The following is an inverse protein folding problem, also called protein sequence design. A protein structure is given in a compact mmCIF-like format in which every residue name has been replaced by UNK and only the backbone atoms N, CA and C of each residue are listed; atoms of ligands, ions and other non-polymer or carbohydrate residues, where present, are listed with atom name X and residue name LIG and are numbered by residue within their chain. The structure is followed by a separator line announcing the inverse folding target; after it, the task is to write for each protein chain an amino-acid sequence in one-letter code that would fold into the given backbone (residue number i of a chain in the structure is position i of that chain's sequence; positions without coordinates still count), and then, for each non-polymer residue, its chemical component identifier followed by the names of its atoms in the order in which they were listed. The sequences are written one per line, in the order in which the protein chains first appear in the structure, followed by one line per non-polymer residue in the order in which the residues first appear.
data_IF_329111525968
#
_entry.id   IF_329111525968
#
_cell.length_a   1.000
_cell.length_b   1.000
_cell.length_c   1.000
_cell.angle_alpha   90.00
_cell.angle_beta   90.00
_cell.angle_gamma   90.00
#
_symmetry.space_group_name_H-M   'P 1'
#
loop_
_entity.id
_entity.type
_entity.pdbx_description
1 polymer ?
#
# COMPACT_ATOMS: atom_id res chain seq x y z
N UNK A 1 8.94 1.32 1.20
CA UNK A 1 10.06 0.72 0.06
C UNK A 1 8.98 -0.28 -0.59
N UNK A 2 8.75 -1.39 -0.55
CA UNK A 2 8.31 -2.33 -1.09
C UNK A 2 7.14 -2.27 -1.91
N UNK A 3 6.41 -1.43 -1.08
CA UNK A 3 4.64 -1.36 -1.43
C UNK A 3 4.36 -0.60 -2.26
N UNK A 4 5.45 1.37 -2.22
CA UNK A 4 5.66 2.09 -2.84
C UNK A 4 5.85 1.39 -4.44
N UNK A 5 6.86 0.48 -4.82
CA UNK A 5 7.01 -0.26 -5.78
C UNK A 5 6.03 -0.91 -6.59
N UNK A 6 5.53 -1.25 -5.41
CA UNK A 6 3.88 -2.21 -6.10
C UNK A 6 2.83 -1.00 -6.67
N UNK A 7 2.90 -0.30 -5.96
CA UNK A 7 2.51 1.09 -6.25
C UNK A 7 2.10 1.48 -7.20
N UNK A 8 3.51 1.77 -7.60
CA UNK A 8 3.97 2.40 -9.02
C UNK A 8 4.04 1.30 -10.12
N UNK A 9 3.94 -0.05 -10.14
CA UNK A 9 3.84 -1.04 -10.99
C UNK A 9 2.40 -0.91 -11.43
N UNK A 10 1.33 -0.90 -10.47
CA UNK A 10 -0.11 -0.92 -10.70
C UNK A 10 -0.82 0.41 -11.40
N UNK A 11 0.11 1.19 -10.87
CA UNK A 11 -0.04 2.67 -11.73
C UNK A 11 0.39 2.63 -13.39
N UNK A 12 1.74 2.32 -13.33
CA UNK A 12 2.35 2.19 -14.69
C UNK A 12 2.23 1.40 -15.61
N UNK A 13 1.89 -0.01 -15.53
CA UNK A 13 2.06 -0.73 -15.62
C UNK A 13 0.38 -1.96 -15.76
N UNK A 14 -0.49 -1.08 -15.77
CA UNK A 14 -2.16 -1.26 -15.05
C UNK A 14 -2.65 -2.63 -16.16
N UNK A 15 -2.20 -2.32 -17.65
CA UNK A 15 -2.58 -3.58 -18.51
C UNK A 15 -2.37 -4.74 -17.70
N UNK A 16 -0.44 -4.66 -17.82
CA UNK A 16 0.19 -6.12 -17.51
C UNK A 16 -0.36 -6.41 -15.79
N UNK A 17 -0.54 -5.71 -14.60
CA UNK A 17 -1.27 -6.16 -13.66
C UNK A 17 -2.12 -6.79 -13.66
N UNK A 18 -3.14 -6.42 -14.74
CA UNK A 18 -4.61 -7.10 -14.57
C UNK A 18 -3.71 -8.25 -15.21
N UNK A 19 -3.83 -8.79 -16.25
CA UNK A 19 -3.06 -10.10 -16.51
C UNK A 19 -2.41 -11.20 -15.41
N UNK A 20 -1.66 -10.41 -14.29
CA UNK A 20 -1.15 -10.63 -12.91
C UNK A 20 -2.16 -11.18 -12.20
N UNK A 21 -3.17 -10.81 -12.30
CA UNK A 21 -4.00 -10.61 -10.35
C UNK A 21 -3.96 -11.53 -10.28
N UNK A 22 -4.38 -12.72 -10.15
CA UNK A 22 -3.73 -13.94 -9.72
C UNK A 22 -2.84 -14.21 -8.31
N UNK A 23 -2.08 -13.59 -9.43
CA UNK A 23 -0.05 -13.90 -8.52
C UNK A 23 -0.56 -12.75 -7.48
N UNK A 24 -1.29 -11.24 -7.95
CA UNK A 24 -1.33 -10.41 -7.00
C UNK A 24 -1.82 -10.96 -5.69
N UNK A 25 -3.06 -11.55 -6.01
CA UNK A 25 -4.04 -11.97 -5.03
C UNK A 25 -2.84 -12.63 -4.30
N UNK A 26 -2.24 -13.75 -4.34
CA UNK A 26 -1.17 -14.47 -3.87
C UNK A 26 -0.16 -14.30 -3.10
N UNK A 27 0.54 -13.09 -3.21
CA UNK A 27 1.19 -12.11 -2.92
C UNK A 27 0.35 -11.55 -2.05
N UNK A 28 -0.52 -10.89 -1.87
CA UNK A 28 -1.73 -10.12 -1.11
C UNK A 28 -2.06 -10.89 0.35
N UNK A 29 -2.74 -12.27 -0.49
CA UNK A 29 -2.70 -13.39 0.71
C UNK A 29 -1.78 -13.81 1.83
N UNK A 30 -0.36 -14.13 1.44
CA UNK A 30 0.66 -14.51 2.32
C UNK A 30 0.91 -13.48 2.34
N UNK A 31 0.69 -11.67 2.38
CA UNK A 31 1.80 -10.72 3.02
C UNK A 31 0.12 -10.54 4.28
N UNK A 32 -0.71 -10.72 4.08
CA UNK A 32 -2.03 -11.00 5.15
C UNK A 32 -1.59 -11.87 6.15
N UNK A 33 -1.33 -13.37 5.69
CA UNK A 33 -1.17 -14.53 6.54
C UNK A 33 -0.13 -14.33 7.27
N UNK A 34 1.43 -13.90 7.32
CA UNK A 34 2.48 -13.38 7.57
C UNK A 34 2.23 -12.27 8.74
N UNK A 35 1.21 -11.60 8.91
CA UNK A 35 0.81 -10.17 9.00
C UNK A 35 2.03 -9.06 9.30
N UNK A 36 2.87 -9.67 7.82
CA UNK A 36 4.11 -8.56 7.97
C UNK A 36 3.60 -7.56 7.65
N UNK A 37 4.13 -5.93 7.84
CA UNK A 37 3.87 -4.76 7.77
C UNK A 37 2.34 -4.44 7.66
N UNK A 38 1.64 -5.12 8.63
CA UNK A 38 0.18 -4.04 8.76
C UNK A 38 -0.49 -3.48 8.62
N UNK A 39 -0.28 -2.16 9.36
CA UNK A 39 -0.10 -0.73 8.76
C UNK A 39 -0.06 -0.33 7.21
N UNK A 40 1.50 -1.01 6.55
CA UNK A 40 1.73 -0.54 5.20
C UNK A 40 0.78 -1.08 4.02
N UNK A 41 0.63 -2.47 4.70
CA UNK A 41 -0.36 -3.16 3.84
C UNK A 41 -1.64 -2.69 3.68
N UNK A 42 -2.41 -2.41 4.97
CA UNK A 42 -3.75 -1.70 4.83
C UNK A 42 -3.61 -0.37 4.24
N UNK A 43 -3.01 0.31 3.92
CA UNK A 43 -2.44 1.79 3.18
C UNK A 43 -2.19 1.02 1.65
N UNK A 44 -1.66 -0.02 1.66
CA UNK A 44 -1.21 -0.35 -0.09
C UNK A 44 -3.09 -0.52 -0.70
N UNK A 45 -3.70 -1.71 0.50
CA UNK A 45 -5.15 -1.48 0.01
C UNK A 45 -5.76 -0.74 -0.39
N UNK A 46 -6.10 0.09 0.72
CA UNK A 46 -6.71 1.50 0.20
C UNK A 46 -6.55 2.18 -1.01
N UNK A 47 -5.13 2.16 -0.88
CA UNK A 47 -4.54 2.80 -2.29
C UNK A 47 -5.57 1.78 -3.74
N UNK A 48 -5.04 0.81 -3.65
CA UNK A 48 -5.74 -0.58 -4.95
C UNK A 48 -7.34 -0.10 -4.83
N UNK A 49 -8.27 -0.10 -3.41
CA UNK A 49 -9.51 -0.25 -3.88
C UNK A 49 -9.97 1.12 -4.11
N UNK A 50 -9.34 2.38 -4.27
CA UNK A 50 -9.74 3.54 -4.33
C UNK A 50 -9.20 3.98 -5.41
N UNK A 51 -7.86 3.82 -6.37
CA UNK A 51 -7.35 4.14 -7.09
C UNK A 51 -6.93 3.04 -8.60
N UNK A 52 -7.88 2.04 -8.37
CA UNK A 52 -7.34 0.89 -8.96
C UNK A 52 -8.86 -0.14 -9.25
N UNK A 53 -9.97 0.45 -9.76
CA UNK A 53 -11.50 -0.39 -9.89
C UNK A 53 -11.05 -1.71 -10.51
N UNK A 54 -10.12 -1.72 -11.63
CA UNK A 54 -10.20 -3.03 -12.41
C UNK A 54 -9.73 -4.05 -11.99
N UNK A 55 -8.61 -3.61 -10.55
CA UNK A 55 -7.87 -5.22 -10.22
C UNK A 55 -9.20 -5.27 -8.94
N UNK A 56 -9.36 -4.32 -8.34
CA UNK A 56 -10.03 -4.14 -6.92
C UNK A 56 -11.03 -5.08 -6.85
N UNK A 57 -11.99 -5.57 -8.56
CA UNK A 57 -12.96 -6.47 -8.67
C UNK A 57 -12.75 -7.32 -8.14
N UNK A 58 -11.60 -8.09 -9.01
CA UNK A 58 -11.08 -9.53 -8.08
C UNK A 58 -10.44 -9.79 -6.74
N UNK A 59 -10.70 -8.53 -6.80
CA UNK A 59 -9.57 -8.84 -4.55
C UNK A 59 -10.98 -8.83 -3.90
N UNK A 60 -11.97 -7.98 -4.80
CA UNK A 60 -12.71 -7.85 -3.53
C UNK A 60 -13.50 -9.14 -2.54
N UNK A 61 -13.37 -10.34 -3.20
CA UNK A 61 -14.01 -11.62 -2.38
C UNK A 61 -13.01 -11.87 -1.33
N UNK A 62 -11.51 -12.08 -1.99
CA UNK A 62 -10.25 -11.85 -0.79
C UNK A 62 -10.67 -10.89 0.49
N UNK A 63 -10.77 -9.57 -0.17
CA UNK A 63 -10.47 -8.21 1.04
C UNK A 63 -12.06 -8.56 1.54
N UNK A 64 -13.52 -9.05 1.12
CA UNK A 64 -14.39 -8.83 2.00
C UNK A 64 -14.59 -10.28 2.89
N UNK A 65 -13.92 -11.05 2.84
CA UNK A 65 -14.06 -12.81 3.31
C UNK A 65 -12.79 -12.91 3.89
N UNK A 66 -11.66 -12.42 3.91
CA UNK A 66 -10.33 -12.48 4.45
C UNK A 66 -9.94 -11.35 5.36
N UNK A 67 -9.41 -10.54 4.58
CA UNK A 67 -8.72 -9.28 5.25
C UNK A 67 -9.82 -8.73 6.27
N UNK A 68 -11.06 -8.29 5.87
CA UNK A 68 -11.93 -7.98 6.92
C UNK A 68 -12.30 -8.18 8.04
N UNK A 69 -11.94 -9.70 8.23
CA UNK A 69 -11.98 -10.45 9.45
C UNK A 69 -10.76 -10.63 10.26
N UNK A 70 -9.62 -9.97 9.86
CA UNK A 70 -8.56 -10.04 10.31
C UNK A 70 -8.36 -8.82 11.97
N UNK A 71 -7.94 -9.28 13.13
CA UNK A 71 -8.18 -8.59 13.59
C UNK A 71 -7.02 -7.52 13.84
N UNK A 72 -7.50 -6.20 13.78
CA UNK A 72 -6.48 -5.23 14.05
C UNK A 72 -5.69 -4.98 15.12
N UNK A 73 -4.19 -4.91 15.31
CA UNK A 73 -3.49 -4.81 16.25
C UNK A 73 -3.66 -3.23 16.77
N UNK A 74 -3.63 -2.07 15.89
CA UNK A 74 -3.54 -0.69 16.23
C UNK A 74 -4.80 -0.27 15.54
N UNK A 75 -4.95 0.82 16.50
CA UNK A 75 -6.06 1.93 15.74
C UNK A 75 -6.12 2.27 14.28
N UNK A 76 -4.93 2.87 13.96
CA UNK A 76 -4.67 3.22 12.53
C UNK A 76 -5.23 1.55 11.86
N UNK A 77 -5.08 0.68 11.81
CA UNK A 77 -5.12 -0.75 10.97
C UNK A 77 -6.62 -0.80 11.34
N UNK A 78 -7.00 -0.56 11.98
CA UNK A 78 -8.79 -0.46 12.63
C UNK A 78 -9.11 0.97 11.73
N UNK A 79 -8.89 1.56 11.74
CA UNK A 79 -9.12 3.01 11.05
C UNK A 79 -9.75 2.65 9.29
N UNK A 80 -8.07 1.62 8.76
CA UNK A 80 -7.50 1.46 7.19
C UNK A 80 -9.08 0.64 6.97
N UNK A 81 -9.38 -0.77 8.41
CA UNK A 81 -10.20 -1.80 7.84
C UNK A 81 -11.71 -1.11 7.54
N UNK A 82 -11.88 0.19 8.49
CA UNK A 82 -13.57 0.54 8.72
C UNK A 82 -13.34 1.56 6.92
N UNK A 83 -12.44 1.97 6.56
CA UNK A 83 -12.45 2.65 5.35
C UNK A 83 -12.84 2.34 4.09
N UNK A 84 -12.05 1.25 4.04
CA UNK A 84 -11.79 -0.08 3.00
C UNK A 84 -13.31 -0.91 3.37
N UNK A 85 -13.53 -0.98 4.49
CA UNK A 85 -15.36 -1.75 4.74
C UNK A 85 -16.12 -0.83 3.65
N UNK A 86 -15.92 0.80 4.36
CA UNK A 86 -17.29 1.44 3.22
C UNK A 86 -17.07 1.86 1.59
N UNK A 87 -15.68 1.38 1.55
CA UNK A 87 -15.96 1.88 0.15
C UNK A 87 -15.92 0.65 -0.46
N UNK A 88 -15.64 -0.68 -0.51
CA UNK A 88 -15.99 -2.04 -0.58
C UNK A 88 -18.07 -1.29 -0.57
N UNK A 89 -18.62 -1.08 0.15
CA UNK A 89 -20.34 -0.87 0.02
C UNK A 89 -20.46 0.33 -0.87
N UNK A 90 -19.22 0.90 -1.75
CA UNK A 90 -19.43 1.77 -2.41
C UNK A 90 -19.20 3.17 -2.02
N UNK A 91 -19.71 3.21 -0.62
CA UNK A 91 -19.31 4.80 0.23
C UNK A 91 -18.14 5.18 -0.02
N UNK A 92 -17.87 6.58 0.31
CA UNK A 92 -17.00 8.06 0.59
C UNK A 92 -16.17 6.95 -0.71
N UNK A 93 -16.30 6.48 -1.63
CA UNK A 93 -14.78 6.44 -2.97
C UNK A 93 -15.16 7.55 -3.49
N UNK A 94 -13.77 8.35 -3.54
CA UNK A 94 -13.09 9.63 -4.12
C UNK A 94 -13.72 9.58 -5.34
N UNK A 95 -13.58 11.14 -5.70
CA UNK A 95 -13.55 10.92 -7.58
C UNK A 95 -12.22 10.40 -8.34
N UNK A 96 -12.74 9.66 -9.36
CA UNK A 96 -11.43 8.83 -10.52
C UNK A 96 -10.82 9.69 -10.29
N UNK A 97 -9.56 9.77 -9.96
CA UNK A 97 -8.31 9.97 -9.77
C UNK A 97 -7.98 10.42 -11.59
N UNK A 98 -7.33 11.85 -11.66
CA UNK A 98 -6.28 11.31 -12.80
C UNK A 98 -5.00 10.72 -13.07
N UNK A 99 -4.51 10.22 -14.15
CA UNK A 99 -3.30 9.41 -13.78
C UNK A 99 -2.13 10.76 -13.34
N UNK A 100 -2.24 12.00 -13.92
CA UNK A 100 -1.46 12.74 -13.18
C UNK A 100 -1.85 13.37 -11.66
N UNK A 101 -3.06 13.00 -11.09
CA UNK A 101 -3.03 13.27 -9.24
C UNK A 101 -2.22 12.14 -9.27
N UNK A 102 -2.72 10.72 -9.44
CA UNK A 102 -1.71 9.44 -9.11
C UNK A 102 -0.53 9.45 -9.47
N UNK A 103 0.14 10.17 -10.44
CA UNK A 103 1.73 10.16 -10.08
C UNK A 103 2.61 11.48 -9.24
N UNK A 104 1.37 12.41 -9.38
CA UNK A 104 2.19 13.43 -8.25
C UNK A 104 2.12 13.04 -6.62
N UNK A 105 1.27 12.34 -5.59
CA UNK A 105 0.86 11.42 -4.89
C UNK A 105 2.06 10.46 -4.98
N UNK A 106 2.61 10.04 -5.84
CA UNK A 106 3.72 8.90 -5.90
C UNK A 106 4.79 9.28 -6.04
N UNK A 107 4.89 10.41 -6.27
CA UNK A 107 6.04 11.70 -6.16
C UNK A 107 6.31 11.75 -5.31
N UNK A 108 5.21 12.56 -4.30
CA UNK A 108 5.53 12.72 -2.64
C UNK A 108 5.75 11.78 -1.80
N UNK A 109 4.84 10.46 -1.90
CA UNK A 109 5.50 9.58 -1.36
C UNK A 109 7.34 9.34 -1.69
N UNK A 110 7.22 9.06 -2.81
CA UNK A 110 8.98 9.45 -2.98
C UNK A 110 9.62 10.12 -2.49
N UNK A 111 9.69 11.39 -2.24
CA UNK A 111 10.29 12.52 -1.64
C UNK A 111 10.65 12.08 -0.45
N UNK A 112 9.20 12.01 0.37
CA UNK A 112 9.80 11.31 1.76
C UNK A 112 10.48 9.94 2.20
N UNK A 113 11.09 9.01 1.50
CA UNK A 113 11.35 8.26 1.70
C UNK A 113 13.04 8.54 0.87
N UNK A 114 12.83 9.38 0.28
CA UNK A 114 14.56 9.85 -0.45
C UNK A 114 14.95 10.99 1.20
N UNK A 115 13.92 11.71 1.63
CA UNK A 115 14.61 12.30 3.19
C UNK A 115 14.65 11.01 4.08
N UNK A 116 14.10 10.05 4.09
CA UNK A 116 14.03 9.32 5.25
C UNK A 116 15.82 8.41 5.32
N UNK A 117 15.99 8.05 4.12
CA UNK A 117 16.83 7.58 3.58
C UNK A 117 18.43 8.78 3.65
N UNK A 118 18.32 9.60 3.30
CA UNK A 118 19.01 10.72 3.57
C UNK A 118 19.24 10.84 5.50
N UNK A 119 18.51 10.57 6.49
CA UNK A 119 18.39 10.61 7.86
C UNK A 119 19.47 9.40 8.55
N UNK A 120 18.66 8.31 7.59
CA UNK A 120 19.66 6.95 7.90
C UNK A 120 20.94 7.26 7.51
N UNK A 121 21.24 7.77 6.37
CA UNK A 121 22.73 7.59 6.20
C UNK A 121 24.17 8.94 6.96
N UNK A 122 23.09 9.76 7.18
CA UNK A 122 22.93 10.59 8.61
C UNK A 122 23.69 9.91 9.68
N UNK A 123 22.95 9.41 9.88
CA UNK A 123 23.05 8.66 11.77
C UNK A 123 23.71 7.25 11.72
N UNK A 124 23.83 6.63 10.30
CA UNK A 124 24.91 5.65 10.21
C UNK A 124 26.12 6.35 10.15
N UNK A 125 26.90 7.47 9.54
CA UNK A 125 28.18 7.93 9.37
C UNK A 125 28.41 8.86 10.85
N UNK A 126 27.67 9.22 11.51
CA UNK A 126 28.00 9.99 13.02
C UNK A 126 27.82 8.80 13.81
N UNK A 127 27.45 7.47 13.59
CA UNK A 127 27.80 6.38 14.33
C UNK A 127 29.10 5.50 14.53
N UNK A 128 29.24 5.54 12.80
CA UNK A 128 30.74 4.88 12.82
C UNK A 128 31.60 6.06 13.11
N UNK A 129 31.70 7.38 13.09
CA UNK A 129 32.96 8.82 13.60
C UNK A 129 32.84 8.24 15.21
N UNK A 130 31.63 8.01 16.05
CA UNK A 130 31.63 7.85 17.16
C UNK A 130 32.28 7.08 17.74
N UNK A 131 32.71 5.76 16.74
CA UNK A 131 33.13 4.19 17.15
C UNK A 131 34.53 3.74 16.97
N UNK A 132 35.28 4.68 16.21
CA UNK A 132 36.54 5.14 15.25
C UNK A 132 37.26 5.91 16.10
N UNK A 133 36.67 6.81 17.52
CA UNK A 133 37.63 7.10 18.60
C UNK A 133 37.94 6.73 19.77
#
# INVERSE_FOLDING_TARGET
MAFLGLKLILVVYSRHSLARVRQINAVLAKLTFYRSCAAQLWKFVDFMVTYRPSIFVHLVPFIRFQMMNINCETQGEQAFQQIIGQKLLGLHVPPQPTIVSLVKDLLLDLRVLQEEKRVIVFFASRYIAMVSD
#
